data_IF_929562685682
#
_entry.id   IF_929562685682
#
_cell.length_a   1.000
_cell.length_b   1.000
_cell.length_c   1.000
_cell.angle_alpha   90.00
_cell.angle_beta   90.00
_cell.angle_gamma   90.00
#
_symmetry.space_group_name_H-M   'P 1'
#
loop_
_entity.id
_entity.type
_entity.pdbx_description
1 polymer ?
#
# COMPACT_ATOMS: atom_id res chain seq x y z
N UNK A 1 -18.14 22.24 6.58
CA UNK A 1 -17.51 21.87 5.14
C UNK A 1 -17.92 20.09 4.78
N UNK A 2 -18.21 19.92 3.91
CA UNK A 2 -18.83 19.02 3.70
C UNK A 2 -17.21 18.07 2.96
N UNK A 3 -16.87 16.67 3.77
CA UNK A 3 -15.90 15.56 3.36
C UNK A 3 -16.21 15.64 1.56
N UNK A 4 -16.60 15.72 1.16
CA UNK A 4 -16.99 15.58 -0.52
C UNK A 4 -15.97 15.37 -1.39
N UNK A 5 -14.71 16.50 -1.50
CA UNK A 5 -14.02 16.08 -2.08
C UNK A 5 -12.89 14.78 -1.87
N UNK A 6 -12.36 14.48 -0.03
CA UNK A 6 -12.12 13.05 0.01
C UNK A 6 -13.33 12.02 -0.32
N UNK A 7 -13.88 11.93 -0.13
CA UNK A 7 -15.54 10.78 -0.80
C UNK A 7 -14.92 10.52 -1.85
N UNK A 8 -15.04 12.09 -3.17
CA UNK A 8 -14.43 11.53 -4.42
C UNK A 8 -13.59 10.95 -4.91
N UNK A 9 -12.64 11.75 -4.13
CA UNK A 9 -11.17 10.86 -4.35
C UNK A 9 -11.01 9.44 -4.15
N UNK A 10 -11.76 9.42 -3.03
CA UNK A 10 -11.41 7.48 -2.81
C UNK A 10 -12.52 6.96 -3.44
N UNK A 11 -13.22 7.22 -3.83
CA UNK A 11 -14.55 6.76 -5.01
C UNK A 11 -14.21 6.61 -6.37
N UNK A 12 -13.61 7.41 -6.28
CA UNK A 12 -12.49 7.62 -8.04
C UNK A 12 -11.18 6.61 -8.30
N UNK A 13 -10.81 6.16 -6.85
CA UNK A 13 -9.95 5.21 -6.48
C UNK A 13 -10.33 4.08 -6.55
N UNK A 14 -11.65 3.61 -5.94
CA UNK A 14 -11.97 2.65 -6.21
C UNK A 14 -12.75 2.06 -7.74
N UNK A 15 -12.88 2.84 -8.60
CA UNK A 15 -13.52 2.65 -9.42
C UNK A 15 -12.36 2.29 -10.55
N UNK A 16 -11.55 3.03 -9.98
CA UNK A 16 -10.29 3.29 -11.16
C UNK A 16 -9.43 2.00 -10.98
N UNK A 17 -9.59 1.42 -9.71
CA UNK A 17 -8.96 0.08 -9.68
C UNK A 17 -9.59 -1.34 -10.52
N UNK A 18 -10.90 -0.95 -9.42
CA UNK A 18 -11.95 -2.43 -10.93
C UNK A 18 -12.21 -2.21 -12.26
N UNK A 19 -12.35 -0.97 -12.58
CA UNK A 19 -12.17 -0.63 -14.29
C UNK A 19 -10.64 -1.48 -14.61
N UNK A 20 -9.94 -0.78 -14.22
CA UNK A 20 -8.22 -1.61 -14.59
C UNK A 20 -8.24 -2.89 -14.13
N UNK A 21 -8.49 -3.68 -13.71
CA UNK A 21 -8.37 -4.90 -13.41
C UNK A 21 -9.40 -5.59 -14.51
N UNK A 22 -10.61 -5.36 -14.69
CA UNK A 22 -11.67 -5.70 -15.65
C UNK A 22 -11.29 -5.61 -16.91
N UNK A 23 -10.54 -4.52 -17.20
CA UNK A 23 -9.91 -3.86 -18.96
C UNK A 23 -8.83 -5.02 -19.01
N UNK A 24 -7.93 -5.20 -17.77
CA UNK A 24 -6.86 -5.86 -18.28
C UNK A 24 -6.95 -7.47 -18.09
N UNK A 25 -7.71 -7.88 -17.01
CA UNK A 25 -7.66 -9.60 -16.71
C UNK A 25 -8.82 -9.79 -17.16
N UNK A 26 -10.22 -9.17 -17.26
CA UNK A 26 -11.08 -9.64 -17.74
C UNK A 26 -12.05 -10.33 -15.67
N UNK A 27 -13.08 -10.89 -16.00
CA UNK A 27 -14.18 -11.44 -14.93
C UNK A 27 -14.61 -10.84 -14.29
N UNK A 28 -15.51 -10.01 -14.55
CA UNK A 28 -16.21 -8.93 -13.38
C UNK A 28 -16.89 -9.41 -12.81
N UNK A 29 -16.75 -9.48 -10.96
CA UNK A 29 -16.96 -9.77 -10.20
C UNK A 29 -18.13 -9.11 -9.37
N UNK A 30 -19.42 -9.57 -9.40
CA UNK A 30 -20.38 -9.09 -8.55
C UNK A 30 -19.88 -8.86 -7.26
N UNK A 31 -20.03 -8.04 -6.58
CA UNK A 31 -19.74 -7.98 -4.89
C UNK A 31 -20.88 -7.46 -4.54
N UNK A 32 -22.15 -7.96 -3.85
CA UNK A 32 -23.20 -7.60 -2.79
C UNK A 32 -22.89 -6.18 -2.30
N UNK A 33 -23.16 -5.24 -2.79
CA UNK A 33 -23.83 -4.12 -1.69
C UNK A 33 -24.57 -4.49 -0.78
N UNK A 34 -24.65 -4.91 0.47
CA UNK A 34 -26.47 -4.89 1.22
C UNK A 34 -27.11 -4.01 0.75
N UNK A 35 -28.66 -4.97 0.89
CA UNK A 35 -29.68 -4.05 0.73
C UNK A 35 -30.25 -3.59 2.12
N UNK A 36 -30.04 -2.27 2.24
CA UNK A 36 -30.31 -1.71 3.59
C UNK A 36 -29.53 0.00 3.36
N UNK A 37 -30.22 0.54 4.19
CA UNK A 37 -29.56 1.86 4.46
C UNK A 37 -29.16 1.87 5.83
N UNK A 38 -28.80 1.14 6.19
CA UNK A 38 -28.01 0.63 7.97
C UNK A 38 -27.07 1.46 7.98
N UNK A 39 -26.51 2.76 8.48
CA UNK A 39 -25.47 3.04 8.75
C UNK A 39 -25.11 2.41 10.00
N UNK A 40 -23.99 1.45 9.85
CA UNK A 40 -23.34 0.47 10.75
C UNK A 40 -22.05 0.70 10.68
N UNK A 41 -21.62 0.78 11.88
CA UNK A 41 -20.04 0.54 12.11
C UNK A 41 -19.49 -0.58 11.30
N UNK A 42 -18.57 -0.35 10.50
CA UNK A 42 -17.74 -1.45 9.92
C UNK A 42 -16.40 -1.96 10.48
N UNK A 43 -16.25 -3.09 10.67
CA UNK A 43 -14.67 -3.49 11.60
C UNK A 43 -13.91 -3.27 10.78
N UNK A 44 -12.43 -3.05 11.47
CA UNK A 44 -11.00 -2.97 10.66
C UNK A 44 -10.73 -4.47 9.91
N UNK A 45 -11.25 -5.48 9.93
CA UNK A 45 -10.66 -6.68 9.54
C UNK A 45 -11.73 -6.58 7.94
N UNK A 46 -12.97 -5.94 8.36
CA UNK A 46 -13.69 -5.89 7.18
C UNK A 46 -13.34 -4.68 6.07
N UNK A 47 -13.19 -3.35 6.70
CA UNK A 47 -12.55 -2.61 5.73
C UNK A 47 -10.97 -3.23 4.90
N UNK A 48 -10.14 -3.91 5.98
CA UNK A 48 -9.20 -4.34 4.86
C UNK A 48 -9.62 -5.28 4.10
N UNK A 49 -10.56 -6.29 4.39
CA UNK A 49 -10.59 -6.69 3.16
C UNK A 49 -11.49 -6.39 1.82
N UNK A 50 -12.19 -4.89 2.02
CA UNK A 50 -12.83 -4.55 0.92
C UNK A 50 -11.51 -3.80 0.20
N UNK A 51 -10.65 -2.83 1.07
CA UNK A 51 -9.50 -1.59 0.82
C UNK A 51 -8.33 -1.55 0.31
N UNK A 52 -7.93 -3.17 0.96
CA UNK A 52 -6.19 -3.40 0.86
C UNK A 52 -5.84 -3.67 -0.52
N UNK A 53 -6.18 -4.35 -1.72
CA UNK A 53 -5.52 -3.86 -2.82
C UNK A 53 -6.14 -2.73 -3.48
N UNK A 54 -6.98 -2.07 -3.25
CA UNK A 54 -7.70 -1.05 -4.50
C UNK A 54 -7.29 0.25 -3.44
N UNK A 55 -6.41 0.42 -2.53
CA UNK A 55 -6.63 1.53 -1.62
C UNK A 55 -5.30 1.51 -0.76
N UNK A 56 -5.61 0.64 0.11
CA UNK A 56 -4.53 0.40 1.44
C UNK A 56 -3.11 0.32 1.36
N UNK A 57 -2.74 -0.86 0.23
CA UNK A 57 -1.47 -0.88 -0.66
C UNK A 57 -1.03 0.50 -1.53
N UNK A 58 -2.04 1.05 -2.06
CA UNK A 58 -1.54 1.86 -3.18
C UNK A 58 -1.10 3.14 -2.57
N UNK A 59 -2.02 3.18 -1.39
CA UNK A 59 -1.86 4.33 -0.49
C UNK A 59 -0.45 4.27 0.33
N UNK A 60 0.14 3.08 0.70
CA UNK A 60 0.97 2.84 1.47
C UNK A 60 1.98 2.45 0.94
N UNK A 61 1.99 2.29 -0.66
CA UNK A 61 3.16 2.61 -2.06
C UNK A 61 3.22 3.74 -2.41
N UNK A 62 2.77 5.27 -2.03
CA UNK A 62 2.43 6.14 -2.57
C UNK A 62 3.24 6.98 -1.57
N UNK A 63 2.65 6.84 -0.51
CA UNK A 63 3.23 7.71 0.94
C UNK A 63 5.00 7.30 1.07
N UNK A 64 5.28 5.95 0.78
CA UNK A 64 6.87 5.68 0.71
C UNK A 64 7.77 6.24 -0.12
N UNK A 65 7.02 6.06 -1.76
CA UNK A 65 7.62 6.93 -2.55
C UNK A 65 7.49 8.41 -2.41
N UNK A 66 6.70 8.78 -1.92
CA UNK A 66 6.90 10.55 -1.30
C UNK A 66 7.83 10.81 -0.36
N UNK A 67 8.10 9.69 0.46
CA UNK A 67 9.22 9.22 1.12
C UNK A 67 11.02 9.70 0.75
N UNK A 68 10.53 8.78 -0.12
CA UNK A 68 12.23 8.33 -0.67
C UNK A 68 12.39 9.57 -1.78
N UNK A 69 11.54 9.98 -2.48
CA UNK A 69 11.74 11.16 -2.86
C UNK A 69 11.56 12.06 -2.35
N UNK A 70 11.27 12.60 -1.18
CA UNK A 70 11.81 13.56 -0.24
C UNK A 70 12.98 13.72 0.05
N UNK A 71 13.46 12.18 0.36
CA UNK A 71 14.67 11.75 1.16
C UNK A 71 15.88 12.07 0.29
N UNK A 72 15.72 11.17 -0.85
CA UNK A 72 16.32 10.87 -2.08
C UNK A 72 16.71 12.16 -3.56
N UNK A 73 15.41 12.38 -3.70
CA UNK A 73 15.08 13.27 -4.60
C UNK A 73 15.35 14.82 -4.51
N UNK A 74 16.35 15.12 -5.87
CA UNK A 74 16.56 16.30 -6.14
C UNK A 74 15.04 17.34 -6.46
N UNK A 75 14.96 18.12 -5.74
CA UNK A 75 13.65 19.15 -5.94
C UNK A 75 14.40 20.36 -6.51
N UNK A 76 14.99 20.06 -8.16
CA UNK A 76 15.35 21.50 -8.78
C UNK A 76 14.93 21.10 -10.29
N UNK A 77 13.55 21.71 -10.86
CA UNK A 77 13.11 21.67 -11.90
C UNK A 77 14.46 22.43 -12.44
N UNK A 78 15.62 22.79 -12.50
CA UNK A 78 16.40 23.25 -12.96
C UNK A 78 17.48 22.61 -12.92
N UNK A 79 18.32 21.79 -13.93
CA UNK A 79 19.15 21.37 -13.58
C UNK A 79 20.54 22.72 -14.12
N UNK A 80 20.53 23.50 -13.49
CA UNK A 80 20.90 25.01 -14.27
C UNK A 80 22.46 24.57 -13.98
N UNK A 81 23.21 24.37 -14.95
CA UNK A 81 25.03 24.57 -15.14
C UNK A 81 25.62 25.41 -15.61
N UNK A 82 26.45 26.01 -15.14
CA UNK A 82 27.20 27.23 -16.39
C UNK A 82 27.01 26.22 -17.53
N UNK A 83 27.77 25.03 -17.55
CA UNK A 83 27.73 23.81 -18.42
C UNK A 83 27.11 23.99 -19.70
N UNK A 84 25.80 24.50 -19.82
CA UNK A 84 24.68 24.24 -20.46
C UNK A 84 24.95 25.88 -21.55
N UNK A 85 25.59 26.51 -20.69
CA UNK A 85 25.67 27.83 -21.45
C UNK A 85 27.48 28.25 -21.27
N UNK A 86 28.11 27.26 -21.91
CA UNK A 86 29.66 27.01 -21.84
C UNK A 86 29.88 28.01 -22.46
N UNK A 87 29.32 28.55 -23.84
CA UNK A 87 29.69 29.03 -25.28
C UNK A 87 29.78 30.69 -24.55
N UNK A 88 28.73 30.66 -24.00
CA UNK A 88 28.60 32.63 -22.96
C UNK A 88 29.36 32.85 -22.52
N UNK A 89 29.75 31.75 -21.58
CA UNK A 89 31.11 32.10 -20.58
C UNK A 89 32.74 31.75 -21.04
N UNK A 90 32.47 31.81 -22.48
CA UNK A 90 33.60 31.04 -23.35
C UNK A 90 34.66 30.07 -22.57
N UNK A 91 33.87 28.72 -22.08
CA UNK A 91 34.41 28.25 -20.96
C UNK A 91 35.24 27.98 -19.93
N UNK A 92 34.98 29.61 -19.59
CA UNK A 92 35.12 29.67 -18.04
C UNK A 92 34.21 29.59 -17.00
N UNK A 93 34.38 28.67 -16.19
CA UNK A 93 33.72 28.76 -14.75
C UNK A 93 33.00 29.97 -14.69
N UNK A 94 32.04 30.48 -14.48
CA UNK A 94 31.25 32.21 -13.53
C UNK A 94 31.18 31.70 -12.66
N UNK A 95 31.05 32.86 -11.18
CA UNK A 95 30.70 33.06 -10.32
C UNK A 95 29.45 32.32 -9.80
N UNK A 96 28.89 31.64 -8.77
CA UNK A 96 27.55 30.77 -8.83
C UNK A 96 26.76 31.59 -8.74
N UNK A 97 26.92 32.92 -8.22
CA UNK A 97 25.83 33.54 -8.45
C UNK A 97 25.82 34.24 -9.81
N UNK A 98 26.75 34.45 -10.82
CA UNK A 98 26.43 34.91 -11.89
C UNK A 98 25.57 33.79 -12.83
N UNK A 99 26.06 32.52 -12.94
CA UNK A 99 25.60 31.66 -13.58
C UNK A 99 23.96 31.14 -13.15
N UNK A 100 23.78 31.21 -11.80
CA UNK A 100 22.54 30.88 -11.69
C UNK A 100 21.71 31.94 -12.19
N UNK A 101 21.96 33.34 -12.07
CA UNK A 101 20.59 34.49 -12.20
C UNK A 101 20.59 34.43 -13.79
N UNK A 102 21.59 34.34 -14.34
CA UNK A 102 21.12 34.06 -15.56
C UNK A 102 20.59 32.86 -16.29
N UNK A 103 20.80 31.40 -15.59
CA UNK A 103 20.18 30.27 -15.88
C UNK A 103 18.33 30.79 -15.31
N UNK A 104 18.06 31.03 -14.64
CA UNK A 104 16.97 31.75 -13.78
C UNK A 104 16.52 32.86 -14.82
N UNK A 105 16.97 33.87 -15.25
CA UNK A 105 16.74 34.57 -15.73
C UNK A 105 16.03 34.39 -17.64
N UNK A 106 16.66 33.37 -17.78
CA UNK A 106 16.38 32.26 -19.38
C UNK A 106 15.67 31.67 -19.50
N UNK A 107 15.39 30.99 -18.13
CA UNK A 107 14.39 29.75 -18.11
C UNK A 107 13.26 29.84 -17.22
N UNK A 108 12.90 30.87 -17.18
CA UNK A 108 12.09 31.27 -16.00
C UNK A 108 10.87 30.70 -16.01
N UNK A 109 10.21 30.46 -16.70
CA UNK A 109 8.81 29.50 -17.22
C UNK A 109 8.99 27.99 -16.82
N UNK A 110 10.07 27.39 -17.59
CA UNK A 110 10.16 26.45 -16.66
C UNK A 110 11.39 26.17 -15.30
N UNK A 111 11.98 26.95 -14.71
CA UNK A 111 12.57 27.74 -13.65
C UNK A 111 12.03 28.03 -12.41
N UNK A 112 11.41 27.48 -11.46
CA UNK A 112 11.66 28.36 -10.37
C UNK A 112 12.50 28.90 -9.38
N UNK A 113 12.77 30.15 -8.20
CA UNK A 113 13.40 30.19 -7.62
C UNK A 113 13.64 29.03 -6.43
N UNK A 114 14.58 28.50 -5.92
CA UNK A 114 14.74 27.66 -4.95
C UNK A 114 14.06 27.78 -3.68
N UNK A 115 13.70 29.30 -3.79
CA UNK A 115 12.82 29.87 -2.17
C UNK A 115 11.90 29.97 -1.95
N UNK A 116 11.07 29.64 -3.30
CA UNK A 116 9.32 30.10 -3.01
C UNK A 116 8.35 28.57 -3.19
N UNK A 117 9.02 27.09 -3.68
CA UNK A 117 8.26 25.88 -4.05
C UNK A 117 8.96 24.82 -3.03
N UNK A 118 9.02 24.78 -1.55
CA UNK A 118 9.09 23.58 -0.87
C UNK A 118 9.00 22.32 -1.62
N UNK A 119 9.59 21.41 -2.12
CA UNK A 119 8.50 20.22 -2.00
C UNK A 119 7.41 19.49 -1.39
N UNK A 120 6.93 20.18 -0.41
CA UNK A 120 5.83 20.15 0.48
C UNK A 120 4.39 20.58 -0.39
N UNK A 121 4.78 21.89 -0.69
CA UNK A 121 3.92 22.55 -1.47
C UNK A 121 3.91 22.20 -2.83
N UNK A 122 4.75 21.68 -3.38
CA UNK A 122 4.46 20.52 -5.00
C UNK A 122 3.78 19.60 -4.80
N UNK A 123 4.09 18.55 -4.04
CA UNK A 123 3.95 17.47 -3.83
C UNK A 123 2.63 17.23 -2.95
N UNK A 124 1.42 18.48 -2.28
CA UNK A 124 0.64 18.30 -1.74
C UNK A 124 -0.80 17.16 -1.39
N UNK A 125 -0.62 17.58 -3.37
CA UNK A 125 -1.65 16.65 -3.75
C UNK A 125 -1.54 15.93 -3.46
N UNK A 126 -0.44 14.79 -4.05
CA UNK A 126 0.03 13.37 -3.80
C UNK A 126 -0.28 12.92 -2.44
N UNK A 127 0.79 13.58 -1.56
CA UNK A 127 0.00 13.50 0.06
C UNK A 127 -1.31 13.41 0.48
N UNK A 128 -1.94 14.06 -0.40
CA UNK A 128 -3.61 14.23 0.11
C UNK A 128 -4.20 13.24 -0.59
N UNK A 129 -3.80 12.37 -1.94
CA UNK A 129 -4.10 11.45 -1.81
C UNK A 129 -3.84 10.08 -1.59
N UNK A 130 -2.54 9.86 -0.69
CA UNK A 130 -2.15 9.03 0.11
C UNK A 130 -2.74 8.62 0.83
N UNK A 131 -3.01 10.20 1.91
CA UNK A 131 -3.70 10.11 3.11
C UNK A 131 -5.49 9.79 2.40
N UNK A 132 -6.24 9.99 1.70
CA UNK A 132 -7.31 10.00 0.85
C UNK A 132 -7.71 8.38 1.00
N UNK A 133 -6.40 7.94 0.46
CA UNK A 133 -6.49 6.13 0.46
C UNK A 133 -6.89 4.96 1.03
N UNK A 134 -5.66 6.22 2.52
CA UNK A 134 -5.17 5.44 3.64
C UNK A 134 -6.58 5.20 4.45
N UNK A 135 -7.12 6.75 4.80
CA UNK A 135 -7.85 7.04 5.99
C UNK A 135 -9.40 7.76 5.87
N UNK A 136 -9.52 7.82 4.38
CA UNK A 136 -10.76 7.97 4.22
C UNK A 136 -12.05 6.63 5.01
N UNK A 137 -11.84 5.74 4.64
CA UNK A 137 -12.89 4.36 5.21
C UNK A 137 -13.39 4.82 6.64
N UNK A 138 -12.38 5.47 7.38
CA UNK A 138 -12.50 5.46 8.84
C UNK A 138 -13.21 7.17 9.21
N UNK A 139 -13.26 7.88 8.82
CA UNK A 139 -13.93 9.18 8.59
C UNK A 139 -15.09 8.52 7.93
N UNK A 140 -15.86 7.65 7.24
CA UNK A 140 -16.59 7.59 6.51
C UNK A 140 -17.42 6.11 7.55
N UNK A 141 -16.93 6.16 8.83
CA UNK A 141 -17.29 4.89 9.48
C UNK A 141 -17.80 5.05 10.68
N UNK A 142 -19.07 5.21 10.97
CA UNK A 142 -19.54 5.44 11.89
C UNK A 142 -18.54 4.62 13.17
N UNK A 143 -18.62 5.77 14.22
CA UNK A 143 -17.86 5.23 15.57
C UNK A 143 -16.42 4.92 15.11
N UNK A 144 -15.87 5.20 13.57
CA UNK A 144 -14.80 4.77 13.36
C UNK A 144 -13.41 5.60 13.73
N UNK A 145 -13.69 6.50 14.80
CA UNK A 145 -12.60 7.28 15.47
C UNK A 145 -12.51 7.05 16.74
N UNK A 146 -13.68 6.25 17.47
CA UNK A 146 -14.45 5.92 18.97
C UNK A 146 -13.20 5.09 19.81
N UNK A 147 -12.21 5.50 20.44
CA UNK A 147 -11.28 3.59 21.13
C UNK A 147 -11.48 2.99 21.62
N UNK A 148 -12.92 2.77 22.24
CA UNK A 148 -13.47 1.38 22.85
C UNK A 148 -13.55 0.23 21.23
N UNK A 149 -14.28 0.86 20.21
CA UNK A 149 -14.46 0.46 19.24
C UNK A 149 -13.28 -0.09 18.25
N UNK A 150 -12.36 0.83 18.46
CA UNK A 150 -11.22 0.70 17.24
C UNK A 150 -10.02 -0.38 17.70
N UNK A 151 -10.08 -0.27 19.77
CA UNK A 151 -8.95 -1.25 19.92
C UNK A 151 -9.63 -2.77 20.15
N UNK A 152 -11.66 -3.16 20.30
CA UNK A 152 -11.70 -4.10 19.88
C UNK A 152 -11.40 -4.79 18.42
N UNK A 153 -11.76 -3.87 17.11
CA UNK A 153 -11.89 -3.89 15.77
C UNK A 153 -10.38 -4.14 15.24
N UNK A 154 -9.66 -3.37 16.20
CA UNK A 154 -7.75 -4.13 16.35
C UNK A 154 -7.37 -5.74 16.52
N UNK A 155 -8.04 -5.88 17.37
CA UNK A 155 -7.46 -7.18 17.78
C UNK A 155 -8.11 -8.54 17.22
N UNK A 156 -9.50 -8.05 16.47
CA UNK A 156 -10.33 -8.77 15.57
C UNK A 156 -9.52 -9.26 14.56
N UNK A 157 -8.96 -7.83 13.84
CA UNK A 157 -7.80 -8.03 12.75
C UNK A 157 -6.77 -8.44 13.09
N UNK A 158 -6.16 -8.32 13.80
CA UNK A 158 -5.00 -9.13 14.95
C UNK A 158 -5.66 -10.78 14.75
N UNK A 159 -6.25 -10.93 15.26
CA UNK A 159 -6.40 -12.39 15.06
C UNK A 159 -7.33 -13.03 13.82
N UNK A 160 -7.92 -12.06 13.02
CA UNK A 160 -8.10 -12.42 11.82
C UNK A 160 -6.45 -12.79 10.86
N UNK A 161 -5.54 -12.29 10.89
CA UNK A 161 -4.42 -12.08 10.23
C UNK A 161 -4.28 -13.37 10.69
N UNK A 162 -3.85 -14.04 11.60
CA UNK A 162 -3.01 -15.69 11.97
C UNK A 162 -4.04 -16.27 11.44
N UNK A 163 -5.69 -16.68 11.33
CA UNK A 163 -6.43 -17.16 10.62
C UNK A 163 -5.87 -17.97 9.55
N UNK A 164 -6.22 -19.29 9.46
CA UNK A 164 -5.68 -20.09 8.02
C UNK A 164 -6.65 -21.34 7.68
N UNK A 165 -7.78 -21.46 8.10
CA UNK A 165 -8.70 -22.06 7.74
C UNK A 165 -9.20 -21.79 6.07
N UNK A 166 -9.96 -22.52 4.96
CA UNK A 166 -9.92 -22.41 3.68
C UNK A 166 -11.42 -21.87 3.53
N UNK A 167 -11.89 -21.16 5.03
CA UNK A 167 -13.16 -20.28 5.03
C UNK A 167 -13.27 -18.84 4.23
N UNK A 168 -13.70 -18.04 3.50
CA UNK A 168 -13.21 -16.78 2.63
C UNK A 168 -13.36 -15.82 3.76
N UNK A 169 -14.04 -15.88 5.50
CA UNK A 169 -13.58 -15.45 6.35
C UNK A 169 -11.93 -15.31 6.66
N UNK A 170 -11.19 -16.03 6.77
CA UNK A 170 -9.82 -16.59 7.24
C UNK A 170 -9.20 -15.38 6.50
N UNK A 171 -8.19 -15.12 7.06
CA UNK A 171 -7.37 -13.77 5.82
C UNK A 171 -6.41 -15.09 4.54
N UNK A 172 -5.98 -16.52 4.73
CA UNK A 172 -5.95 -17.04 3.99
C UNK A 172 -6.71 -17.32 2.77
N UNK A 173 -7.97 -17.63 3.31
CA UNK A 173 -9.20 -17.39 2.02
C UNK A 173 -9.09 -16.67 1.16
N UNK A 174 -9.05 -14.96 2.12
CA UNK A 174 -9.82 -14.23 1.28
C UNK A 174 -8.32 -13.77 0.71
N UNK A 175 -7.22 -13.75 0.88
CA UNK A 175 -5.96 -13.66 -0.01
C UNK A 175 -5.83 -14.39 -1.01
N UNK A 176 -6.29 -15.71 -1.24
CA UNK A 176 -6.09 -16.79 -2.23
C UNK A 176 -6.99 -15.98 -3.38
N UNK A 177 -8.61 -15.77 -2.66
CA UNK A 177 -9.94 -15.08 -2.79
C UNK A 177 -9.77 -13.85 -4.08
N UNK A 178 -8.99 -12.66 -3.45
CA UNK A 178 -8.58 -11.83 -4.28
C UNK A 178 -7.22 -11.83 -5.42
N UNK A 179 -6.24 -13.38 -5.41
CA UNK A 179 -5.75 -13.18 -6.37
C UNK A 179 -5.99 -14.44 -7.23
N UNK A 180 -6.94 -14.82 -7.01
CA UNK A 180 -7.75 -15.66 -8.00
C UNK A 180 -8.15 -15.19 -9.52
N UNK A 181 -8.29 -14.38 -9.69
CA UNK A 181 -7.97 -13.83 -11.31
C UNK A 181 -6.72 -13.56 -12.11
N UNK A 182 -5.91 -13.81 -11.14
CA UNK A 182 -4.39 -14.25 -11.98
C UNK A 182 -4.55 -15.08 -12.70
N UNK A 183 -5.67 -16.07 -11.80
CA UNK A 183 -5.27 -17.96 -12.44
C UNK A 183 -6.24 -18.11 -14.09
N UNK A 184 -6.79 -17.16 -14.39
CA UNK A 184 -8.07 -16.76 -15.73
C UNK A 184 -7.17 -15.71 -16.41
N UNK A 185 -6.30 -14.81 -16.01
CA UNK A 185 -5.64 -13.94 -16.94
C UNK A 185 -5.06 -14.63 -18.12
N UNK A 186 -4.92 -13.86 -19.44
CA UNK A 186 -4.19 -13.97 -20.44
C UNK A 186 -2.87 -13.79 -20.32
N UNK A 187 -2.18 -14.61 -21.42
CA UNK A 187 -0.50 -14.26 -21.42
C UNK A 187 -0.14 -12.73 -21.17
N UNK A 188 -0.68 -12.02 -22.55
CA UNK A 188 -0.66 -10.15 -22.57
C UNK A 188 -1.11 -9.48 -21.21
N UNK A 189 -1.91 -9.92 -20.89
CA UNK A 189 -2.37 -9.28 -19.50
C UNK A 189 -1.35 -9.55 -18.46
N UNK A 190 -0.92 -10.77 -17.97
CA UNK A 190 0.32 -10.85 -17.23
C UNK A 190 1.57 -10.30 -17.57
N UNK A 191 2.00 -9.90 -18.50
CA UNK A 191 3.12 -9.22 -19.28
C UNK A 191 2.78 -8.17 -18.86
N UNK A 192 1.94 -6.97 -19.12
CA UNK A 192 1.67 -5.86 -18.66
C UNK A 192 1.62 -5.81 -17.46
N UNK A 193 1.18 -6.69 -16.39
CA UNK A 193 0.78 -6.77 -15.04
C UNK A 193 2.41 -7.05 -14.65
N UNK A 194 3.46 -7.63 -15.23
CA UNK A 194 5.04 -8.24 -14.88
C UNK A 194 5.36 -6.54 -15.59
N UNK A 195 5.49 -5.68 -16.24
CA UNK A 195 5.87 -4.46 -16.97
C UNK A 195 5.47 -3.16 -15.77
N UNK A 196 4.28 -3.70 -15.08
CA UNK A 196 3.92 -2.72 -13.92
C UNK A 196 4.22 -2.95 -13.06
N UNK A 197 4.98 -3.96 -12.58
CA UNK A 197 5.50 -4.84 -11.07
C UNK A 197 7.09 -4.26 -11.27
N UNK A 198 7.81 -4.40 -12.39
CA UNK A 198 9.13 -3.53 -12.60
C UNK A 198 9.67 -2.42 -11.83
N UNK A 199 8.46 -1.96 -12.09
CA UNK A 199 9.01 -0.48 -11.36
C UNK A 199 9.32 -0.47 -9.68
N UNK A 200 9.09 -1.86 -8.91
CA UNK A 200 9.81 -1.88 -7.23
C UNK A 200 11.52 -2.35 -7.66
N UNK A 201 11.89 -3.02 -9.06
CA UNK A 201 13.49 -3.27 -9.34
C UNK A 201 13.65 -1.73 -9.35
N UNK A 202 13.07 -1.32 -10.45
CA UNK A 202 13.86 0.17 -10.76
C UNK A 202 13.87 1.07 -9.67
N UNK A 203 13.27 1.21 -9.02
CA UNK A 203 12.81 1.99 -7.42
C UNK A 203 14.11 1.38 -6.62
N UNK A 204 14.80 0.02 -6.33
CA UNK A 204 15.56 -0.64 -5.82
C UNK A 204 17.12 -0.22 -6.58
N UNK A 205 17.21 -0.60 -7.86
CA UNK A 205 17.92 -0.41 -9.01
C UNK A 205 18.65 1.47 -8.55
N UNK A 206 17.49 2.03 -8.77
CA UNK A 206 17.89 3.44 -8.88
C UNK A 206 18.62 4.07 -6.89
N UNK A 207 17.91 3.72 -6.51
CA UNK A 207 18.32 4.07 -4.76
C UNK A 207 20.05 3.46 -4.55
N UNK A 208 20.21 1.78 -5.22
CA UNK A 208 21.75 1.22 -5.58
C UNK A 208 22.16 2.55 -5.86
N UNK A 209 22.24 2.71 -7.20
CA UNK A 209 22.51 3.78 -8.00
C UNK A 209 23.22 5.11 -7.39
N UNK A 210 22.04 5.65 -6.71
CA UNK A 210 22.17 6.66 -6.16
C UNK A 210 23.50 6.94 -4.64
N UNK A 211 23.18 5.51 -3.97
CA UNK A 211 23.84 5.41 -2.99
C UNK A 211 25.27 4.98 -3.77
N UNK A 212 25.85 4.42 -4.48
CA UNK A 212 27.01 4.38 -5.07
C UNK A 212 27.34 6.03 -5.92
N UNK A 213 26.22 6.77 -6.10
CA UNK A 213 26.77 8.27 -6.67
C UNK A 213 27.47 8.84 -5.13
N UNK A 214 26.28 8.99 -4.37
CA UNK A 214 26.87 9.59 -3.07
C UNK A 214 28.14 9.66 -2.41
N UNK A 215 28.17 8.27 -2.74
CA UNK A 215 29.76 7.85 -2.30
C UNK A 215 31.00 8.09 -3.21
N UNK A 216 31.29 8.08 -4.28
CA UNK A 216 32.33 7.85 -5.26
C UNK A 216 32.53 9.53 -5.95
N UNK A 217 30.84 10.40 -5.45
CA UNK A 217 30.92 12.21 -6.16
C UNK A 217 30.72 13.11 -5.19
N UNK A 218 30.24 12.43 -4.21
CA UNK A 218 29.80 13.53 -3.97
C UNK A 218 30.32 13.87 -2.05
N UNK A 219 31.43 13.39 -1.61
CA UNK A 219 32.11 13.70 -0.40
C UNK A 219 33.89 14.00 -0.87
N UNK A 220 33.88 15.60 -1.06
CA UNK A 220 35.13 16.06 -1.81
C UNK A 220 36.14 16.36 -0.92
N UNK A 221 36.03 15.88 0.28
CA UNK A 221 36.92 16.81 1.28
C UNK A 221 37.85 15.28 1.66
N UNK A 222 37.49 13.84 1.55
CA UNK A 222 38.51 12.53 1.41
C UNK A 222 39.14 12.41 0.18
N UNK A 223 40.35 12.51 0.17
CA UNK A 223 41.52 11.58 -0.50
C UNK A 223 40.97 10.36 -0.60
N UNK A 224 40.19 9.37 -1.92
CA UNK A 224 40.37 8.53 -2.27
C UNK A 224 41.38 7.65 -2.12
N UNK A 225 41.75 7.42 -0.87
CA UNK A 225 42.29 6.04 -0.70
C UNK A 225 41.60 4.78 -0.98
N UNK A 226 42.35 4.37 -2.22
CA UNK A 226 41.37 3.28 -3.14
C UNK A 226 40.87 2.18 -2.67
N UNK A 227 40.99 1.75 -1.25
CA UNK A 227 41.02 0.51 -1.04
C UNK A 227 39.46 0.33 0.14
N UNK A 228 39.10 1.31 0.90
CA UNK A 228 38.44 1.02 1.92
C UNK A 228 37.26 1.41 1.39
N UNK A 229 36.63 2.89 0.29
CA UNK A 229 35.47 3.34 0.27
C UNK A 229 35.13 2.14 -0.55
N UNK A 230 35.43 1.93 -1.90
CA UNK A 230 35.08 0.75 -3.16
C UNK A 230 34.57 -0.29 -2.36
N UNK A 231 35.13 -0.96 -1.29
CA UNK A 231 35.35 -2.21 -0.61
C UNK A 231 33.78 -2.05 0.31
N UNK A 232 33.39 -0.85 0.95
CA UNK A 232 32.58 -1.23 1.31
C UNK A 232 30.73 -1.27 0.48
N UNK A 233 31.34 -0.56 -0.31
CA UNK A 233 30.12 -0.34 -1.48
C UNK A 233 29.53 -1.64 -2.13
N UNK A 234 31.26 -2.12 -2.45
CA UNK A 234 30.81 -3.67 -3.08
C UNK A 234 30.61 -4.94 -1.97
N UNK A 235 31.12 -4.05 -1.10
CA UNK A 235 30.05 -5.24 0.31
C UNK A 235 29.20 -5.12 0.89
N UNK A 236 28.65 -3.72 0.28
CA UNK A 236 27.03 -3.89 0.64
C UNK A 236 26.09 -4.03 -0.37
N UNK A 237 26.46 -4.19 -1.91
CA UNK A 237 26.18 -5.13 -2.62
C UNK A 237 26.13 -6.42 -2.57
N UNK A 238 27.20 -7.31 -2.00
CA UNK A 238 27.17 -8.42 -2.25
C UNK A 238 26.27 -9.00 -0.48
N UNK A 239 25.81 -8.09 0.27
CA UNK A 239 25.28 -8.02 1.26
C UNK A 239 23.41 -8.27 0.19
N UNK A 240 23.07 -7.43 -0.35
CA UNK A 240 21.69 -7.80 -1.12
C UNK A 240 21.67 -8.91 -2.15
N UNK A 241 23.19 -9.27 -2.66
CA UNK A 241 23.14 -10.28 -3.54
C UNK A 241 22.79 -11.98 -2.63
N UNK A 242 23.61 -11.93 -1.32
CA UNK A 242 23.50 -12.97 -0.83
C UNK A 242 22.19 -12.80 0.48
N UNK A 243 21.65 -12.05 0.12
CA UNK A 243 19.83 -11.94 0.75
C UNK A 243 19.06 -12.36 -0.24
N UNK A 244 18.99 -11.87 -1.66
CA UNK A 244 18.23 -12.67 -2.34
C UNK A 244 18.67 -13.78 -2.99
N UNK A 245 19.94 -14.38 -2.72
CA UNK A 245 20.39 -15.87 -2.95
C UNK A 245 19.65 -16.84 -1.68
N UNK A 246 19.39 -16.55 0.12
CA UNK A 246 18.96 -16.83 0.63
C UNK A 246 17.64 -17.01 0.45
N UNK A 247 16.89 -15.58 -0.01
CA UNK A 247 15.14 -15.96 -0.45
C UNK A 247 15.39 -17.15 -1.82
N UNK A 248 15.92 -16.90 -2.51
CA UNK A 248 15.78 -17.77 -3.55
C UNK A 248 16.13 -19.26 -2.78
N UNK A 249 17.36 -19.72 -2.41
CA UNK A 249 17.53 -21.02 -1.66
C UNK A 249 16.65 -21.21 -0.64
N UNK A 250 15.95 -20.34 0.11
CA UNK A 250 14.65 -20.52 0.90
C UNK A 250 13.58 -21.21 0.01
N UNK A 251 13.30 -20.75 -1.05
CA UNK A 251 12.44 -20.69 -1.86
C UNK A 251 12.03 -22.10 -2.66
N UNK A 252 13.77 -22.77 -2.81
CA UNK A 252 13.54 -23.62 -3.53
C UNK A 252 13.48 -24.98 -2.26
N UNK A 253 14.37 -24.68 -1.32
CA UNK A 253 14.15 -25.74 -0.11
C UNK A 253 13.05 -25.81 0.07
N UNK A 254 12.20 -24.85 0.33
CA UNK A 254 10.60 -24.84 0.44
C UNK A 254 10.26 -26.24 -0.55
N UNK A 255 10.49 -26.10 -1.73
CA UNK A 255 10.14 -26.91 -2.90
C UNK A 255 10.30 -28.65 -2.41
N UNK A 256 11.08 -28.57 -1.87
CA UNK A 256 12.18 -30.14 -1.60
C UNK A 256 11.47 -30.75 -0.53
N UNK A 257 10.47 -30.41 -0.08
CA UNK A 257 10.02 -31.09 1.21
C UNK A 257 8.23 -31.74 1.50
N UNK A 258 8.98 -32.98 0.34
CA UNK A 258 8.08 -33.75 0.46
C UNK A 258 8.81 -35.37 -0.15
N UNK A 259 9.51 -35.87 1.15
CA UNK A 259 9.85 -37.14 0.93
C UNK A 259 11.08 -36.87 2.39
N UNK A 260 10.13 -37.38 3.72
CA UNK A 260 10.21 -38.14 4.94
C UNK A 260 11.48 -38.21 5.40
N UNK A 261 11.85 -38.17 7.03
CA UNK A 261 13.08 -38.73 7.39
C UNK A 261 14.12 -37.78 7.79
N UNK A 262 14.79 -38.13 9.35
CA UNK A 262 15.80 -37.42 9.56
C UNK A 262 16.58 -36.47 9.37
N UNK A 263 17.04 -36.16 8.00
CA UNK A 263 17.15 -34.94 7.20
C UNK A 263 16.82 -33.89 7.60
N UNK A 264 15.87 -33.58 7.90
CA UNK A 264 15.31 -32.25 8.70
C UNK A 264 16.08 -32.14 9.96
N UNK A 265 16.91 -32.98 10.28
CA UNK A 265 17.39 -32.29 11.70
C UNK A 265 19.02 -31.43 11.46
N UNK A 266 19.61 -31.98 10.58
CA UNK A 266 20.47 -31.71 9.54
C UNK A 266 19.97 -30.65 8.59
N UNK A 267 19.33 -30.38 8.12
CA UNK A 267 18.72 -29.42 7.18
C UNK A 267 18.02 -28.02 8.37
N UNK A 268 17.90 -28.60 9.36
CA UNK A 268 17.42 -27.28 10.51
C UNK A 268 18.70 -26.65 11.15
N UNK A 269 19.77 -27.66 11.30
CA UNK A 269 21.03 -27.40 11.77
C UNK A 269 21.68 -26.06 10.35
N UNK A 270 21.79 -26.87 9.40
CA UNK A 270 22.14 -25.87 7.96
C UNK A 270 21.63 -24.55 7.82
N UNK A 271 20.18 -24.98 7.98
CA UNK A 271 19.30 -23.04 8.02
C UNK A 271 20.25 -22.61 9.57
N UNK A 272 20.18 -23.06 10.04
CA UNK A 272 20.37 -22.49 11.61
C UNK A 272 21.88 -21.68 11.27
N UNK A 273 22.99 -22.51 10.84
CA UNK A 273 24.02 -22.32 10.33
C UNK A 273 23.86 -21.32 9.71
N UNK A 274 23.55 -21.34 8.34
CA UNK A 274 23.06 -20.14 7.10
C UNK A 274 23.01 -19.18 8.13
N UNK A 275 22.00 -19.17 8.72
CA UNK A 275 21.42 -17.99 9.90
C UNK A 275 22.26 -17.37 10.51
N UNK A 276 23.19 -18.08 11.22
CA UNK A 276 24.01 -17.78 12.00
C UNK A 276 24.90 -16.86 11.29
N UNK A 277 25.88 -17.71 10.08
CA UNK A 277 26.91 -17.12 9.47
C UNK A 277 26.47 -15.70 8.63
N UNK A 278 24.76 -15.41 7.93
CA UNK A 278 24.12 -14.45 7.55
C UNK A 278 24.32 -13.47 8.42
N UNK A 279 24.23 -13.87 9.88
CA UNK A 279 23.81 -13.10 11.00
C UNK A 279 25.82 -11.99 11.20
N UNK A 280 26.35 -13.29 11.19
CA UNK A 280 28.09 -12.85 11.26
C UNK A 280 28.16 -12.13 10.35
N UNK A 281 27.68 -12.66 9.01
CA UNK A 281 28.31 -11.24 8.20
C UNK A 281 27.55 -10.31 8.04
N UNK A 282 26.52 -10.05 8.54
CA UNK A 282 25.31 -8.94 8.83
C UNK A 282 26.15 -7.75 9.60
N UNK A 283 26.93 -8.99 10.56
CA UNK A 283 27.36 -7.95 12.57
C UNK A 283 28.21 -7.23 11.68
N UNK A 284 29.41 -8.27 10.71
CA UNK A 284 30.69 -8.00 10.42
C UNK A 284 30.49 -6.45 9.34
N UNK A 285 29.67 -6.53 8.46
CA UNK A 285 29.22 -5.65 7.73
C UNK A 285 28.24 -4.33 8.15
N UNK A 286 28.02 -4.45 9.79
CA UNK A 286 27.73 -3.46 10.76
C UNK A 286 28.67 -2.17 11.14
N UNK A 287 30.05 -2.91 11.32
CA UNK A 287 30.98 -2.25 11.74
C UNK A 287 31.76 -1.52 10.75
N UNK A 288 31.03 -1.56 9.13
CA UNK A 288 32.33 -0.76 8.23
C UNK A 288 31.08 -0.15 7.83
N UNK A 289 30.04 0.02 8.01
CA UNK A 289 28.72 1.19 7.70
C UNK A 289 28.00 2.47 8.16
N UNK A 290 28.07 3.13 7.47
CA UNK A 290 27.78 4.27 8.56
C UNK A 290 25.47 4.15 8.43
N UNK A 291 25.33 4.40 9.73
CA UNK A 291 24.02 4.45 9.80
C UNK A 291 22.80 4.66 8.55
N UNK A 292 23.77 5.89 7.99
CA UNK A 292 22.59 6.65 6.91
C UNK A 292 22.55 5.27 5.96
N UNK A 293 23.89 4.65 5.55
CA UNK A 293 23.77 3.62 4.91
C UNK A 293 23.14 2.05 4.95
N UNK A 294 23.15 1.57 6.31
CA UNK A 294 22.50 0.85 6.86
C UNK A 294 20.75 1.21 6.23
N UNK A 295 20.21 2.21 6.86
CA UNK A 295 19.10 2.47 6.64
C UNK A 295 18.82 2.50 5.11
N UNK A 296 19.68 2.48 4.28
CA UNK A 296 19.30 2.85 2.85
C UNK A 296 19.22 1.36 2.16
N UNK A 297 20.32 0.64 2.59
CA UNK A 297 20.53 -0.87 2.25
C UNK A 297 18.61 -1.76 3.00
N UNK A 298 18.88 -1.01 4.31
CA UNK A 298 17.09 -1.98 4.72
C UNK A 298 16.49 -1.68 3.89
N UNK A 299 16.35 -0.92 3.50
CA UNK A 299 15.01 0.04 2.43
C UNK A 299 15.13 -0.83 1.02
N UNK A 300 16.15 -0.90 0.98
CA UNK A 300 16.18 -1.53 -0.47
C UNK A 300 16.37 -2.56 -0.23
N UNK A 301 16.62 -3.82 0.75
CA UNK A 301 16.11 -4.72 0.60
C UNK A 301 14.83 -5.04 0.88
N UNK A 302 14.10 -3.87 1.30
CA UNK A 302 12.49 -4.14 1.21
C UNK A 302 11.78 -4.15 0.30
N UNK A 303 12.10 -3.10 -0.19
CA UNK A 303 11.86 -2.65 -1.77
C UNK A 303 11.68 -4.43 -3.13
N UNK A 304 13.02 -4.72 -3.00
CA UNK A 304 13.59 -5.97 -3.50
C UNK A 304 13.34 -7.12 -3.25
N UNK A 305 12.51 -7.48 -1.34
CA UNK A 305 11.76 -9.01 -1.24
C UNK A 305 10.27 -8.51 -1.89
N UNK A 306 9.67 -7.24 -1.70
CA UNK A 306 8.44 -6.87 -2.22
C UNK A 306 8.37 -7.31 -3.60
N UNK A 307 9.08 -6.60 -4.47
CA UNK A 307 9.42 -7.32 -5.36
C UNK A 307 9.17 -8.38 -6.34
N UNK A 308 10.35 -9.61 -5.13
CA UNK A 308 10.27 -10.48 -5.48
C UNK A 308 8.82 -11.96 -4.94
N UNK A 309 7.91 -10.94 -4.06
CA UNK A 309 6.81 -11.43 -3.80
C UNK A 309 5.85 -11.25 -4.81
N UNK A 310 5.85 -10.28 -5.24
CA UNK A 310 4.80 -9.95 -6.64
C UNK A 310 5.24 -10.74 -7.69
N UNK A 311 6.68 -10.30 -8.18
CA UNK A 311 7.19 -11.76 -8.79
C UNK A 311 6.55 -12.99 -8.78
N UNK A 312 6.66 -13.78 -7.51
CA UNK A 312 5.81 -15.02 -7.40
C UNK A 312 4.45 -15.00 -7.50
N UNK A 313 3.73 -13.74 -6.83
CA UNK A 313 2.45 -13.77 -7.34
C UNK A 313 2.13 -14.20 -8.70
N UNK A 314 2.44 -13.11 -9.68
CA UNK A 314 2.24 -13.14 -11.23
C UNK A 314 2.75 -14.74 -11.73
N UNK A 315 3.95 -15.29 -10.92
CA UNK A 315 4.00 -17.20 -11.48
C UNK A 315 2.93 -17.71 -10.89
N UNK A 316 2.15 -17.10 -10.00
CA UNK A 316 0.92 -17.96 -9.72
C UNK A 316 1.38 -18.81 -8.17
N UNK A 317 2.10 -18.21 -7.81
CA UNK A 317 2.97 -19.24 -6.57
C UNK A 317 2.27 -18.80 -5.11
N UNK A 318 1.45 -17.95 -5.28
CA UNK A 318 0.67 -17.26 -4.09
C UNK A 318 0.52 -18.34 -3.05
N UNK A 319 -0.09 -18.86 -3.23
CA UNK A 319 -0.07 -20.32 -1.69
C UNK A 319 1.51 -20.66 -1.41
N UNK A 320 2.70 -20.94 -2.08
CA UNK A 320 3.66 -20.87 -1.76
C UNK A 320 3.85 -20.43 -0.22
N UNK A 321 4.40 -21.70 0.80
CA UNK A 321 4.38 -21.32 2.24
C UNK A 321 5.37 -19.73 2.40
N UNK A 322 6.33 -19.61 1.61
CA UNK A 322 7.29 -18.44 1.67
C UNK A 322 6.41 -17.59 1.29
N UNK A 323 5.84 -17.21 0.02
CA UNK A 323 5.22 -15.89 -0.65
C UNK A 323 3.91 -15.71 0.44
N UNK A 324 3.14 -16.41 1.26
CA UNK A 324 2.13 -16.71 2.18
C UNK A 324 2.91 -15.83 3.58
N UNK A 325 3.79 -16.39 3.71
CA UNK A 325 4.33 -15.58 4.68
C UNK A 325 4.37 -14.26 4.61
N UNK A 326 5.46 -14.16 3.78
CA UNK A 326 5.82 -12.85 2.92
C UNK A 326 4.52 -11.57 3.13
N UNK A 327 3.58 -12.46 2.27
CA UNK A 327 2.20 -11.35 1.89
C UNK A 327 1.73 -11.22 3.57
N UNK A 328 2.12 -12.09 4.58
CA UNK A 328 1.11 -11.74 5.81
C UNK A 328 1.74 -10.59 6.29
N UNK A 329 3.47 -10.81 6.71
CA UNK A 329 4.06 -9.45 7.06
C UNK A 329 3.78 -8.11 6.35
N UNK A 330 4.02 -8.86 5.52
CA UNK A 330 3.48 -7.12 4.30
C UNK A 330 1.82 -6.56 5.10
N UNK A 331 0.62 -7.70 5.17
CA UNK A 331 -0.47 -7.12 5.35
C UNK A 331 -0.37 -6.46 7.19
N UNK A 332 0.77 -7.08 7.38
CA UNK A 332 0.97 -6.57 9.09
C UNK A 332 1.34 -5.20 9.30
N UNK A 333 2.69 -4.67 8.05
CA UNK A 333 3.29 -3.74 8.15
C UNK A 333 2.11 -2.66 7.78
N UNK A 334 1.59 -2.94 6.51
CA UNK A 334 0.32 -2.35 5.71
C UNK A 334 -0.86 -1.79 7.18
N UNK A 335 -1.28 -2.77 7.71
CA UNK A 335 -2.45 -2.34 8.63
C UNK A 335 -1.71 -1.23 9.64
N UNK A 336 -0.60 -1.76 10.17
CA UNK A 336 0.23 -0.98 11.72
C UNK A 336 0.18 0.95 10.73
N UNK A 337 0.71 0.81 9.60
CA UNK A 337 0.71 2.44 8.79
C UNK A 337 -0.56 2.98 9.03
N UNK A 338 -1.72 2.26 8.57
CA UNK A 338 -2.87 2.38 8.52
C UNK A 338 -3.54 2.60 9.44
N UNK A 339 -3.76 1.86 10.53
CA UNK A 339 -4.76 1.50 11.30
C UNK A 339 -4.10 2.36 12.74
N UNK A 340 -2.15 2.54 13.05
CA UNK A 340 -1.67 3.21 13.86
C UNK A 340 -1.54 4.53 13.87
N UNK A 341 -1.62 5.43 12.70
CA UNK A 341 -2.23 6.83 13.21
C UNK A 341 -3.86 7.08 13.68
N UNK A 342 -4.50 6.11 13.31
CA UNK A 342 -6.19 6.47 13.84
C UNK A 342 -6.36 5.79 14.86
N UNK A 343 -5.68 5.09 15.89
CA UNK A 343 -5.66 4.86 16.87
C UNK A 343 -4.87 5.69 17.75
N UNK A 344 -3.72 6.75 17.54
CA UNK A 344 -3.11 7.44 18.23
C UNK A 344 -4.29 8.69 17.96
N UNK A 345 -4.45 8.94 17.08
CA UNK A 345 -6.22 10.36 17.08
C UNK A 345 -7.18 9.80 17.92
N UNK A 346 -7.62 8.93 18.23
CA UNK A 346 -8.38 8.29 18.83
C UNK A 346 -8.17 8.36 20.12
N UNK A 347 -7.09 7.44 20.33
CA UNK A 347 -7.03 7.67 21.95
C UNK A 347 -6.66 9.29 22.04
N UNK A 348 -5.86 9.93 21.69
CA UNK A 348 -5.55 11.19 22.72
C UNK A 348 -6.29 12.62 22.06
N UNK A 349 -7.19 11.89 20.98
CA UNK A 349 -7.84 13.49 20.55
C UNK A 349 -9.49 13.23 20.54
N UNK A 350 -10.35 12.43 21.46
CA UNK A 350 -11.41 11.71 21.72
C UNK A 350 -12.42 12.47 21.28
N UNK A 351 -12.88 14.18 21.22
CA UNK A 351 -13.42 15.07 20.72
C UNK A 351 -13.82 15.09 19.52
N UNK A 352 -12.66 13.90 18.61
CA UNK A 352 -12.73 13.92 17.04
C UNK A 352 -13.72 13.06 16.82
N UNK A 353 -14.24 11.36 17.49
CA UNK A 353 -15.02 11.04 17.26
C UNK A 353 -16.10 11.89 17.60
N UNK A 354 -16.56 12.56 18.32
CA UNK A 354 -17.88 13.58 18.44
C UNK A 354 -18.25 14.09 17.60
N UNK A 355 -17.05 14.75 16.63
CA UNK A 355 -17.15 15.84 15.65
C UNK A 355 -17.46 15.09 14.05
N UNK A 356 -16.59 13.88 14.02
CA UNK A 356 -16.86 12.95 12.73
C UNK A 356 -18.36 12.56 12.82
N UNK A 357 -19.37 12.46 13.62
CA UNK A 357 -20.99 11.73 14.02
C UNK A 357 -21.52 13.07 13.51
N UNK A 358 -21.19 14.33 14.13
CA UNK A 358 -21.72 15.43 13.52
C UNK A 358 -21.71 16.10 12.49
N UNK A 359 -20.29 15.67 11.62
CA UNK A 359 -20.45 15.92 10.31
C UNK A 359 -21.41 15.01 9.27
N UNK A 360 -21.14 13.69 9.76
CA UNK A 360 -22.25 12.41 9.22
C UNK A 360 -23.39 12.66 9.13
N UNK A 361 -24.04 13.02 10.69
CA UNK A 361 -25.35 12.99 10.64
C UNK A 361 -25.44 14.63 11.27
N UNK A 362 -25.26 15.35 10.31
CA UNK A 362 -26.66 16.78 10.13
C UNK A 362 -27.84 16.06 10.85
N UNK A 363 -28.69 17.08 11.30
CA UNK A 363 -30.18 16.97 11.29
C UNK A 363 -30.64 17.42 10.41
N UNK A 364 -30.00 17.78 8.70
CA UNK A 364 -30.63 17.12 7.54
C UNK A 364 -30.49 16.12 7.02
N UNK A 365 -29.63 15.47 7.41
CA UNK A 365 -29.37 14.07 6.83
C UNK A 365 -30.10 13.16 7.80
N UNK A 366 -30.63 13.51 9.09
CA UNK A 366 -31.14 12.66 9.91
C UNK A 366 -32.60 12.60 9.25
N UNK A 367 -33.05 13.80 9.27
CA UNK A 367 -34.55 14.13 8.56
C UNK A 367 -34.83 13.56 7.29
N UNK A 368 -33.69 13.28 6.25
CA UNK A 368 -33.85 12.58 4.74
C UNK A 368 -33.93 11.31 5.23
N UNK A 369 -33.41 10.73 6.09
CA UNK A 369 -33.21 9.08 6.42
C UNK A 369 -34.94 8.70 6.83
N UNK A 370 -35.89 9.76 8.04
CA UNK A 370 -37.02 9.80 8.68
C UNK A 370 -37.68 9.82 7.03
N UNK A 371 -37.38 10.32 6.37
CA UNK A 371 -38.21 10.90 4.75
C UNK A 371 -38.42 9.26 3.67
N UNK A 372 -36.86 8.73 3.89
CA UNK A 372 -36.77 7.35 3.36
C UNK A 372 -37.37 5.96 3.53
N UNK A 373 -37.49 6.47 5.46
CA UNK A 373 -38.17 5.03 5.70
C UNK A 373 -39.73 4.79 5.35
N UNK A 374 -40.26 6.52 5.69
CA UNK A 374 -41.32 6.77 5.19
C UNK A 374 -41.74 6.01 3.69
N UNK A 375 -41.03 6.77 2.64
CA UNK A 375 -40.81 6.35 1.45
C UNK A 375 -40.86 4.77 1.45
N UNK A 376 -39.92 4.23 2.14
CA UNK A 376 -39.65 2.35 1.89
C UNK A 376 -40.72 1.61 2.57
N UNK A 377 -42.03 2.51 3.12
CA UNK A 377 -43.05 1.86 3.88
C UNK A 377 -44.28 1.66 2.79
N UNK A 378 -44.40 3.06 2.60
CA UNK A 378 -45.44 2.95 1.60
C UNK A 378 -45.58 2.54 -0.34
N UNK A 379 -44.20 1.34 -0.25
CA UNK A 379 -43.90 0.24 -0.95
C UNK A 379 -44.17 -0.90 -0.79
N UNK A 380 -44.80 -1.29 0.99
CA UNK A 380 -45.32 -2.43 1.00
C UNK A 380 -46.81 -2.70 0.30
N UNK A 381 -47.07 -3.75 -0.09
CA UNK A 381 -47.84 -4.01 -0.88
C UNK A 381 -49.29 -4.17 -0.50
N UNK A 382 -50.44 -3.36 -0.94
CA UNK A 382 -51.69 -3.14 -0.44
C UNK A 382 -52.43 -4.66 0.19
N UNK A 383 -52.27 -4.95 1.70
CA UNK A 383 -52.86 -6.03 1.96
C UNK A 383 -54.04 -6.47 1.29
N UNK A 384 -54.30 -7.25 0.70
CA UNK A 384 -55.57 -7.85 0.12
C UNK A 384 -56.08 -8.59 1.08
N UNK A 385 -57.22 -7.78 1.32
CA UNK A 385 -58.08 -8.34 2.47
C UNK A 385 -58.59 -9.58 1.87
N UNK A 386 -58.51 -10.73 1.96
CA UNK A 386 -59.04 -11.86 1.31
C UNK A 386 -60.24 -11.95 2.23
N UNK A 387 -61.64 -11.22 1.82
CA UNK A 387 -62.94 -11.46 1.76
C UNK A 387 -63.60 -12.73 1.86
N UNK A 388 -63.39 -14.33 2.89
CA UNK A 388 -63.86 -15.28 2.78
C UNK A 388 -65.33 -15.27 2.31
N UNK A 389 -65.51 -15.32 0.75
CA UNK A 389 -66.98 -15.41 0.89
C UNK A 389 -67.78 -16.84 1.28
N UNK A 390 -68.55 -16.84 2.28
CA UNK A 390 -69.09 -17.56 3.56
C UNK A 390 -69.99 -18.09 2.24
N UNK A 391 -69.95 -19.47 2.21
CA UNK A 391 -70.68 -20.39 1.30
C UNK A 391 -72.60 -19.94 1.98
N UNK A 392 -73.91 -20.07 1.05
CA UNK A 392 -75.01 -20.03 1.31
C UNK A 392 -75.32 -21.73 0.88
N UNK A 393 -76.09 -21.45 2.15
CA UNK A 393 -76.72 -22.99 2.64
C UNK A 393 -78.18 -22.90 1.81
N UNK A 394 -77.85 -24.14 0.96
CA UNK A 394 -78.89 -24.05 -0.28
C UNK A 394 -80.19 -24.86 1.32
N UNK A 395 -81.37 -23.68 1.12
CA UNK A 395 -82.78 -24.04 1.91
C UNK A 395 -83.28 -25.03 0.57
N UNK A 396 -83.72 -26.28 1.36
CA UNK A 396 -84.80 -27.05 0.49
C UNK A 396 -85.86 -26.56 1.13
N UNK A 397 -87.05 -26.72 0.68
CA UNK A 397 -88.63 -26.61 0.77
C UNK A 397 -89.24 -27.07 -0.59
N UNK A 398 -89.54 -28.24 -1.05
CA UNK A 398 -90.71 -29.48 -0.21
C UNK A 398 -91.81 -27.98 -0.07
N UNK A 399 -92.97 -28.34 -0.30
CA UNK A 399 -94.16 -28.00 -0.64
C UNK A 399 -94.65 -26.54 -1.74
#
# INVERSE_FOLDING_TARGET
MTLGPIFFTFQMGTRMHYFDRTLIHGGAKYRATGRGFTIKHEKFAELYRFYAFSHFYRGVELLFLLLLFYAYGTFSWCNCSWRLDSDYYNNVEPTDLEWRTRCYDDHYQSCVLPTNQNYGVMSYSLWIIAATWMWAPFFFNPSGLDWDKIIEDYNDWQNWLRTTNDSADSWFGWWSNEQEYLEHTTRGARFITGVRKLRFLLVAIGMYLNMMYNAYFERPNRIISSDDDMLTYALSGLVIVIFLLLICCGYIASRVTKKMSMKQRKLRKIKFVLSCCCFIVSMLSLTVLSISNLFAIFILLFVAVYWFMQICILRLQYHHIVVRSLARAYDRAVGWIVFGPIMIVSMFLPFISSFQQRVMFNNAFTSGLEVSKLFAHDVAPAQVVKVKRVSKKKKSRDD
#
